data_IF_066581960047
#
_entry.id   IF_066581960047
#
_cell.length_a   1.000
_cell.length_b   1.000
_cell.length_c   1.000
_cell.angle_alpha   90.00
_cell.angle_beta   90.00
_cell.angle_gamma   90.00
#
_symmetry.space_group_name_H-M   'P 1'
#
loop_
_entity.id
_entity.type
_entity.pdbx_description
1 polymer ?
#
# COMPACT_ATOMS: atom_id res chain seq x y z
N UNK A 1 -41.03 8.40 37.45
CA UNK A 1 -39.68 7.19 37.77
C UNK A 1 -39.40 7.99 36.18
N UNK A 2 -40.24 7.28 35.11
CA UNK A 2 -40.21 8.06 34.01
C UNK A 2 -39.06 8.98 33.54
N UNK A 3 -39.65 10.71 33.91
CA UNK A 3 -38.67 11.75 33.86
C UNK A 3 -37.35 11.35 34.61
N UNK A 4 -37.12 10.62 35.71
CA UNK A 4 -35.68 10.60 36.36
C UNK A 4 -34.53 9.48 35.58
N UNK A 5 -35.16 8.73 34.64
CA UNK A 5 -34.49 7.77 33.86
C UNK A 5 -34.27 8.40 32.72
N UNK A 6 -35.56 9.59 31.95
CA UNK A 6 -35.12 10.28 30.95
C UNK A 6 -34.00 11.16 31.00
N UNK A 7 -33.94 11.96 31.97
CA UNK A 7 -32.99 12.64 32.54
C UNK A 7 -31.40 12.37 33.16
N UNK A 8 -31.55 11.10 33.20
CA UNK A 8 -30.12 10.08 33.35
C UNK A 8 -30.16 9.62 31.62
N UNK A 9 -30.86 9.31 30.73
CA UNK A 9 -30.00 8.99 29.65
C UNK A 9 -29.81 10.17 28.63
N UNK A 10 -30.53 11.41 29.01
CA UNK A 10 -29.87 12.39 28.05
C UNK A 10 -28.76 13.19 28.61
N UNK A 11 -28.52 12.64 30.00
CA UNK A 11 -27.02 13.26 30.86
C UNK A 11 -26.24 12.16 30.67
N UNK A 12 -26.41 11.05 30.36
CA UNK A 12 -25.00 10.20 29.49
C UNK A 12 -25.01 10.14 27.82
N UNK A 13 -26.27 10.36 26.82
CA UNK A 13 -26.27 11.21 25.80
C UNK A 13 -25.02 12.10 25.68
N UNK A 14 -25.53 13.41 26.66
CA UNK A 14 -24.04 14.40 26.45
C UNK A 14 -23.13 14.22 26.74
N UNK A 15 -22.61 13.26 27.58
CA UNK A 15 -21.52 13.00 28.38
C UNK A 15 -20.67 11.95 27.14
N UNK A 16 -21.59 11.48 26.36
CA UNK A 16 -21.20 10.10 25.33
C UNK A 16 -20.61 11.20 24.29
N UNK A 17 -21.52 12.11 23.74
CA UNK A 17 -21.35 13.27 22.47
C UNK A 17 -20.04 13.98 22.63
N UNK A 18 -19.76 14.39 24.27
CA UNK A 18 -18.72 15.29 24.26
C UNK A 18 -17.70 13.99 24.56
N UNK A 19 -17.48 12.89 25.04
CA UNK A 19 -16.01 12.14 24.86
C UNK A 19 -15.87 11.76 23.19
N UNK A 20 -16.70 11.52 22.51
CA UNK A 20 -16.49 11.49 21.36
C UNK A 20 -16.07 12.19 20.68
N UNK A 21 -16.28 13.27 20.60
CA UNK A 21 -15.92 14.41 19.99
C UNK A 21 -14.51 14.85 19.87
N UNK A 22 -13.75 14.64 21.36
CA UNK A 22 -12.34 14.86 21.39
C UNK A 22 -11.86 13.22 20.46
N UNK A 23 -12.60 11.98 20.56
CA UNK A 23 -11.42 11.23 19.84
C UNK A 23 -11.90 11.21 18.20
N UNK A 24 -13.18 11.83 17.81
CA UNK A 24 -13.53 12.18 16.47
C UNK A 24 -12.55 13.53 15.57
N UNK A 25 -12.11 14.49 16.79
CA UNK A 25 -11.13 15.24 16.28
C UNK A 25 -9.70 15.15 16.14
N UNK A 26 -9.48 13.78 16.81
CA UNK A 26 -7.95 13.48 16.55
C UNK A 26 -7.38 12.96 15.13
N UNK A 27 -7.28 13.97 15.01
CA UNK A 27 -6.33 13.58 13.65
C UNK A 27 -4.87 12.62 13.84
N UNK A 28 -4.91 11.45 13.10
CA UNK A 28 -3.79 10.85 13.53
C UNK A 28 -2.31 11.76 13.64
N UNK A 29 -1.52 11.51 14.72
CA UNK A 29 -0.50 11.97 14.47
C UNK A 29 0.04 11.25 13.58
N UNK A 30 0.99 12.32 12.16
CA UNK A 30 1.56 12.21 10.89
C UNK A 30 2.86 11.88 11.30
N UNK A 31 2.81 10.61 11.99
CA UNK A 31 4.17 9.38 12.26
C UNK A 31 4.55 8.62 10.99
N UNK A 32 5.08 9.37 10.09
CA UNK A 32 5.10 8.74 8.87
C UNK A 32 5.67 9.33 7.18
N UNK A 33 5.56 10.87 7.33
CA UNK A 33 5.95 11.62 6.09
C UNK A 33 7.42 11.77 6.78
N UNK A 34 8.27 11.79 6.08
CA UNK A 34 9.65 11.90 5.60
C UNK A 34 9.92 13.02 5.30
N UNK A 35 10.48 13.73 5.89
CA UNK A 35 11.12 15.30 5.70
C UNK A 35 11.28 15.42 4.28
N UNK A 36 10.49 17.02 3.93
CA UNK A 36 10.32 16.74 2.28
C UNK A 36 12.22 16.64 1.79
N UNK A 37 12.70 17.03 2.18
CA UNK A 37 14.16 16.52 1.72
C UNK A 37 14.81 15.09 2.00
N UNK A 38 13.92 14.10 2.89
CA UNK A 38 14.16 12.98 2.48
C UNK A 38 13.44 12.13 1.40
N UNK A 39 11.85 13.01 1.21
CA UNK A 39 11.16 12.43 0.21
C UNK A 39 11.68 12.06 -0.95
N UNK A 40 11.90 11.10 -2.04
CA UNK A 40 11.96 10.38 -3.12
C UNK A 40 10.85 10.42 -4.14
N UNK A 41 10.67 11.60 -5.24
CA UNK A 41 9.86 11.83 -6.01
C UNK A 41 9.61 10.43 -6.88
N UNK A 42 8.61 9.80 -6.86
CA UNK A 42 8.03 9.09 -8.05
C UNK A 42 7.11 9.10 -8.78
N UNK A 43 7.56 9.09 -10.67
CA UNK A 43 6.75 9.15 -11.52
C UNK A 43 5.08 8.35 -11.29
N UNK A 44 4.22 8.68 -11.88
CA UNK A 44 3.48 8.13 -11.32
C UNK A 44 3.36 6.96 -12.79
N UNK A 45 3.32 6.93 -13.69
CA UNK A 45 4.11 5.99 -14.33
C UNK A 45 5.38 4.86 -14.24
N UNK A 46 6.06 5.06 -13.78
CA UNK A 46 6.95 4.31 -12.39
C UNK A 46 6.59 3.39 -11.77
N UNK A 47 5.48 3.58 -11.01
CA UNK A 47 4.86 3.51 -9.61
C UNK A 47 3.67 2.43 -10.76
N UNK A 48 3.00 2.72 -11.83
CA UNK A 48 2.55 1.68 -12.54
C UNK A 48 3.03 0.79 -12.92
N UNK A 49 4.43 1.05 -13.79
CA UNK A 49 4.97 0.03 -14.14
C UNK A 49 5.53 -1.11 -13.19
N UNK A 50 6.06 -0.58 -12.35
CA UNK A 50 6.65 -1.10 -10.54
C UNK A 50 4.98 -2.12 -10.15
N UNK A 51 3.98 -1.66 -10.22
CA UNK A 51 3.08 -2.82 -9.30
C UNK A 51 2.71 -3.83 -10.59
N UNK A 52 2.63 -3.15 -12.09
CA UNK A 52 2.27 -4.57 -12.82
C UNK A 52 3.26 -5.44 -12.93
N UNK A 53 4.37 -5.17 -12.62
CA UNK A 53 5.83 -5.91 -13.04
C UNK A 53 5.71 -6.87 -11.62
N UNK A 54 5.36 -6.58 -10.61
CA UNK A 54 4.97 -7.18 -9.15
C UNK A 54 4.26 -8.29 -9.18
N UNK A 55 2.96 -7.48 -10.26
CA UNK A 55 1.90 -8.39 -10.57
C UNK A 55 2.06 -9.58 -11.34
N UNK A 56 2.94 -9.70 -12.50
CA UNK A 56 3.04 -10.31 -12.89
C UNK A 56 4.20 -11.55 -12.72
N UNK A 57 5.67 -10.50 -12.34
CA UNK A 57 6.02 -11.74 -11.23
C UNK A 57 5.79 -13.05 -10.09
N UNK A 58 4.70 -12.24 -9.74
CA UNK A 58 3.90 -13.02 -8.65
C UNK A 58 2.61 -13.97 -9.06
N UNK A 59 2.24 -13.90 -10.17
CA UNK A 59 1.58 -15.02 -11.24
C UNK A 59 2.08 -16.05 -12.07
N UNK A 60 3.34 -15.19 -12.42
CA UNK A 60 4.79 -16.62 -12.54
C UNK A 60 5.14 -17.56 -11.77
N UNK A 61 5.70 -16.99 -10.35
CA UNK A 61 5.82 -17.48 -9.64
C UNK A 61 4.81 -18.63 -9.07
N UNK A 62 3.58 -18.25 -8.92
CA UNK A 62 2.69 -18.93 -8.86
C UNK A 62 2.21 -20.69 -10.44
N UNK A 63 2.97 -19.77 -11.50
CA UNK A 63 2.60 -20.55 -12.50
C UNK A 63 3.71 -21.84 -12.62
N UNK A 64 5.34 -21.21 -12.14
CA UNK A 64 6.19 -22.29 -11.77
C UNK A 64 6.10 -23.18 -10.78
N UNK A 65 5.09 -23.19 -9.75
CA UNK A 65 5.12 -24.18 -8.79
C UNK A 65 4.43 -25.20 -9.09
N UNK A 66 3.81 -25.54 -10.16
CA UNK A 66 3.65 -26.97 -11.19
C UNK A 66 4.67 -27.88 -11.99
N UNK A 67 4.64 -28.80 -10.92
CA UNK A 67 4.96 -29.91 -11.39
C UNK A 67 5.39 -30.01 -13.26
N UNK A 68 6.89 -29.86 -13.09
CA UNK A 68 7.38 -29.86 -15.04
C UNK A 68 6.66 -28.61 -15.68
N UNK A 69 6.56 -27.42 -14.78
CA UNK A 69 6.85 -25.94 -15.27
C UNK A 69 7.84 -25.59 -16.15
N UNK A 70 8.96 -25.95 -15.58
CA UNK A 70 10.11 -25.35 -15.69
C UNK A 70 10.69 -26.10 -17.72
N UNK A 71 10.37 -27.34 -17.60
CA UNK A 71 10.23 -27.90 -19.00
C UNK A 71 9.59 -27.51 -20.41
N UNK A 72 8.38 -26.83 -19.56
CA UNK A 72 7.44 -26.28 -20.38
C UNK A 72 7.79 -24.52 -21.40
N UNK A 73 8.48 -24.66 -22.64
CA UNK A 73 8.91 -24.12 -23.63
C UNK A 73 8.18 -22.53 -23.11
N UNK A 74 6.64 -22.62 -22.66
CA UNK A 74 5.79 -21.24 -23.19
C UNK A 74 6.20 -20.43 -21.67
N UNK A 75 6.40 -21.61 -20.64
CA UNK A 75 6.60 -20.60 -19.49
C UNK A 75 7.91 -19.89 -18.97
N UNK A 76 9.10 -20.69 -19.92
CA UNK A 76 10.34 -20.45 -20.06
C UNK A 76 10.32 -18.85 -20.67
N UNK A 77 9.59 -18.63 -21.90
CA UNK A 77 9.50 -17.27 -22.27
C UNK A 77 8.85 -16.31 -21.74
N UNK A 78 7.79 -16.70 -20.98
CA UNK A 78 7.35 -15.78 -19.83
C UNK A 78 8.34 -15.49 -18.65
N UNK A 79 9.35 -16.76 -18.72
CA UNK A 79 10.65 -15.84 -17.41
C UNK A 79 11.29 -14.85 -18.23
N UNK A 80 11.34 -15.00 -19.32
CA UNK A 80 13.05 -14.31 -20.09
C UNK A 80 11.95 -13.09 -20.22
N UNK A 81 10.55 -13.02 -20.67
CA UNK A 81 9.76 -11.28 -20.89
C UNK A 81 9.66 -10.54 -19.20
N UNK A 82 9.20 -11.48 -18.19
CA UNK A 82 9.68 -11.08 -16.87
C UNK A 82 10.99 -10.16 -16.21
N UNK A 83 11.92 -11.05 -16.79
CA UNK A 83 13.01 -10.82 -16.18
C UNK A 83 13.61 -9.23 -17.29
N UNK A 84 13.01 -9.18 -18.40
CA UNK A 84 13.18 -8.15 -19.04
C UNK A 84 12.32 -7.09 -18.45
N UNK A 85 11.08 -7.34 -18.14
CA UNK A 85 9.96 -6.29 -17.25
C UNK A 85 10.94 -5.81 -16.23
N UNK A 86 11.07 -7.13 -15.16
CA UNK A 86 11.72 -6.20 -14.05
C UNK A 86 13.26 -5.54 -13.87
N UNK A 87 14.22 -5.65 -15.58
CA UNK A 87 14.99 -4.67 -15.47
C UNK A 87 14.24 -3.22 -15.36
N UNK A 88 13.60 -3.47 -16.79
CA UNK A 88 13.38 -1.81 -16.95
C UNK A 88 12.36 -1.03 -15.71
N UNK A 89 11.69 -1.83 -14.89
CA UNK A 89 10.86 -1.38 -13.76
C UNK A 89 11.73 -0.71 -12.55
N UNK A 90 13.40 -1.42 -12.75
CA UNK A 90 14.39 -1.53 -11.69
C UNK A 90 15.41 -0.27 -12.20
N UNK A 91 15.52 -0.08 -13.40
CA UNK A 91 15.81 0.84 -14.34
C UNK A 91 15.35 2.52 -13.95
N UNK A 92 13.99 2.54 -13.74
CA UNK A 92 12.74 3.41 -14.27
C UNK A 92 12.92 3.46 -12.29
N UNK A 93 13.03 3.07 -11.36
CA UNK A 93 12.83 3.68 -10.23
C UNK A 93 13.73 4.56 -9.54
N UNK A 94 13.66 5.50 -8.78
CA UNK A 94 15.04 6.16 -8.40
C UNK A 94 15.98 5.49 -7.45
N UNK A 95 17.13 5.92 -7.79
CA UNK A 95 18.28 5.17 -6.96
C UNK A 95 19.08 6.38 -5.53
N UNK A 96 18.99 5.58 -5.04
CA UNK A 96 19.37 6.53 -3.95
C UNK A 96 20.83 6.83 -3.90
N UNK A 97 21.49 6.89 -4.85
CA UNK A 97 23.13 7.36 -4.87
C UNK A 97 23.73 8.16 -6.03
N UNK A 98 21.88 9.18 -6.26
CA UNK A 98 22.27 10.92 -7.25
C UNK A 98 23.21 11.83 -5.92
N UNK A 99 24.13 11.67 -5.61
CA UNK A 99 25.00 13.01 -5.19
C UNK A 99 25.16 13.64 -6.23
N UNK A 100 24.23 14.56 -6.84
CA UNK A 100 24.60 15.89 -7.54
C UNK A 100 25.09 17.27 -6.64
#
# INVERSE_FOLDING_TARGET
MEDILEKQAEDIARTVEGEMDAILDEAPEYVALLEQEDQVGIDPETLALTRLTAEVLRELMEALKRPGALSDLTLLTQVEDASVLAADMLDALPSSNEEE
#
